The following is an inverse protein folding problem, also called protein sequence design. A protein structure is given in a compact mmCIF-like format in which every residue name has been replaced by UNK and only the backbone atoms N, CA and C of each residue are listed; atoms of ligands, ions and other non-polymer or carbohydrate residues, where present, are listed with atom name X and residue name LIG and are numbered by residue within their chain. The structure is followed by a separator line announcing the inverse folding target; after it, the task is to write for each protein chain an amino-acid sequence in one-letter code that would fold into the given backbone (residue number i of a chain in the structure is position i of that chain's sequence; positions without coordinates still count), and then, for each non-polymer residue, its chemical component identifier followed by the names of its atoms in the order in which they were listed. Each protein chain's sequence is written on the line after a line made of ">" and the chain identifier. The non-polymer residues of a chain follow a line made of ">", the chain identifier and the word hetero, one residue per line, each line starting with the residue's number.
data_IF_341919563894
#
_entry.id   IF_341919563894
#
_cell.length_a   1.000
_cell.length_b   1.000
_cell.length_c   1.000
_cell.angle_alpha   90.00
_cell.angle_beta   90.00
_cell.angle_gamma   90.00
#
_symmetry.space_group_name_H-M   'P 1'
#
loop_
_entity.id
_entity.type
_entity.pdbx_description
1 polymer ?
#
# COMPACT_ATOMS: atom_id res chain seq x y z
N UNK A 1 -4.43 -21.84 -7.73
CA UNK A 1 -2.80 -21.14 -7.93
C UNK A 1 -2.46 -19.94 -7.01
N UNK A 2 -2.07 -20.93 -5.81
CA UNK A 2 -1.30 -20.14 -5.38
C UNK A 2 0.10 -19.49 -5.54
N UNK A 3 0.12 -18.76 -6.22
CA UNK A 3 1.40 -17.74 -6.48
C UNK A 3 2.10 -17.36 -5.55
N UNK A 4 3.34 -17.71 -5.06
CA UNK A 4 4.53 -17.32 -4.08
C UNK A 4 4.55 -16.08 -4.19
N UNK A 5 4.09 -15.21 -3.77
CA UNK A 5 4.14 -13.49 -3.87
C UNK A 5 4.75 -13.24 -2.30
N UNK A 6 5.74 -12.22 -2.65
CA UNK A 6 6.36 -11.24 -0.91
C UNK A 6 5.37 -10.68 -0.58
N UNK A 7 5.03 -11.19 0.86
CA UNK A 7 3.98 -9.77 1.46
C UNK A 7 4.92 -8.67 1.69
N UNK A 8 4.43 -7.59 1.41
CA UNK A 8 4.94 -6.43 1.97
C UNK A 8 3.88 -5.34 3.06
N UNK A 9 4.33 -5.31 4.26
CA UNK A 9 3.30 -4.08 4.39
C UNK A 9 3.65 -3.02 4.05
N UNK A 10 2.22 -2.17 4.01
CA UNK A 10 2.18 -0.83 3.83
C UNK A 10 2.85 0.02 4.45
N UNK A 11 2.89 0.28 6.07
CA UNK A 11 3.51 0.98 6.84
C UNK A 11 5.00 1.11 6.70
N UNK A 12 5.12 -0.06 6.86
CA UNK A 12 6.95 -0.68 6.54
C UNK A 12 7.70 -0.07 5.18
N UNK A 13 7.05 0.08 4.17
CA UNK A 13 7.38 0.55 2.86
C UNK A 13 6.99 2.35 2.72
N UNK A 14 6.33 2.93 3.45
CA UNK A 14 6.19 4.72 4.07
C UNK A 14 7.57 5.05 4.06
N UNK A 15 8.07 6.26 3.48
CA UNK A 15 9.32 6.60 3.13
C UNK A 15 10.16 5.74 3.59
N UNK A 16 9.45 5.00 2.34
CA UNK A 16 11.21 4.29 1.82
C UNK A 16 11.94 4.53 0.24
N UNK A 17 13.13 4.49 0.04
CA UNK A 17 13.65 5.32 -0.81
C UNK A 17 13.01 4.23 -2.33
N UNK A 18 13.02 5.30 -3.24
CA UNK A 18 12.88 4.73 -4.54
C UNK A 18 13.82 5.40 -5.27
N UNK A 19 14.17 3.88 -6.46
CA UNK A 19 15.64 3.93 -7.16
C UNK A 19 15.21 4.28 -8.34
N UNK A 20 15.61 4.86 -9.11
CA UNK A 20 15.82 4.32 -11.01
C UNK A 20 15.98 3.46 -11.30
N UNK A 21 16.02 2.91 -12.68
CA UNK A 21 16.67 1.98 -13.81
C UNK A 21 18.35 2.17 -13.26
N UNK A 22 19.31 2.96 -12.87
CA UNK A 22 20.65 2.83 -13.04
C UNK A 22 21.02 2.76 -11.38
N UNK A 23 19.80 2.83 -10.53
CA UNK A 23 20.58 2.53 -8.97
C UNK A 23 20.25 3.83 -8.38
N UNK A 24 20.12 4.99 -9.34
CA UNK A 24 20.35 6.57 -7.79
C UNK A 24 18.73 6.72 -7.36
N UNK A 25 18.75 6.88 -6.05
CA UNK A 25 17.44 7.04 -5.29
C UNK A 25 16.84 8.78 -5.98
N UNK A 26 15.75 8.72 -6.34
CA UNK A 26 14.83 9.25 -7.00
C UNK A 26 14.12 10.35 -5.89
N UNK A 27 13.72 9.42 -5.19
CA UNK A 27 12.76 10.26 -4.05
C UNK A 27 12.40 8.93 -2.90
N UNK A 28 11.15 9.69 -2.12
CA UNK A 28 10.54 8.65 -1.03
C UNK A 28 9.08 8.34 -1.03
N UNK A 29 8.44 7.05 -0.97
CA UNK A 29 7.25 6.38 -1.42
C UNK A 29 6.85 7.28 -0.15
N UNK A 30 5.31 8.20 0.01
CA UNK A 30 4.56 9.10 0.18
C UNK A 30 3.26 7.80 0.35
N UNK A 31 2.45 7.23 -0.63
CA UNK A 31 1.70 6.40 -0.40
C UNK A 31 1.73 5.65 -1.69
N UNK A 32 1.11 4.47 -1.85
CA UNK A 32 0.49 3.14 -2.73
C UNK A 32 -0.79 3.65 -2.85
N UNK A 33 -1.08 3.78 -4.20
CA UNK A 33 -2.91 3.95 -4.95
C UNK A 33 -3.27 2.64 -5.64
N UNK A 34 -4.03 1.97 -5.55
CA UNK A 34 -4.55 0.99 -5.47
C UNK A 34 -6.15 1.10 -6.05
N UNK A 35 -6.77 0.90 -7.25
CA UNK A 35 -7.87 1.02 -7.99
C UNK A 35 -9.15 0.76 -6.77
N UNK A 36 -9.87 1.73 -7.05
CA UNK A 36 -10.96 1.32 -6.51
C UNK A 36 -12.41 1.54 -7.56
N UNK A 37 -13.21 0.45 -7.01
CA UNK A 37 -14.11 -0.34 -7.93
C UNK A 37 -15.25 -1.17 -7.28
N UNK A 38 -16.90 -1.27 -7.74
CA UNK A 38 -17.38 -2.47 -7.37
C UNK A 38 -16.74 -3.68 -7.79
N UNK A 39 -16.71 -4.75 -6.42
CA UNK A 39 -16.40 -6.22 -7.03
C UNK A 39 -14.61 -6.39 -7.12
N UNK A 40 -14.15 -5.74 -6.77
CA UNK A 40 -12.75 -5.58 -6.77
C UNK A 40 -12.38 -6.60 -5.32
N UNK A 41 -12.24 -7.98 -5.46
CA UNK A 41 -11.85 -8.68 -4.27
C UNK A 41 -10.37 -8.55 -3.75
N UNK A 42 -9.07 -8.06 -4.44
CA UNK A 42 -8.09 -7.80 -4.16
C UNK A 42 -7.59 -6.48 -5.13
N UNK A 43 -7.54 -5.33 -4.97
CA UNK A 43 -7.44 -4.16 -5.31
C UNK A 43 -5.63 -4.01 -6.06
N UNK A 44 -5.68 -3.99 -7.96
CA UNK A 44 -4.11 -3.92 -7.73
C UNK A 44 -4.03 -2.62 -7.96
N UNK A 45 -2.52 -2.62 -7.67
CA UNK A 45 -2.01 -1.56 -7.66
C UNK A 45 -1.85 -0.55 -8.65
N UNK A 46 -2.22 0.33 -8.73
CA UNK A 46 -2.33 1.29 -9.38
C UNK A 46 -1.40 2.19 -10.11
N UNK A 47 -0.10 2.48 -8.79
CA UNK A 47 0.99 3.09 -8.64
C UNK A 47 1.74 3.70 -7.45
N UNK A 48 2.30 4.54 -7.31
CA UNK A 48 2.83 5.24 -5.97
C UNK A 48 2.49 6.57 -6.31
N UNK A 49 2.62 7.24 -5.36
CA UNK A 49 3.19 8.42 -4.91
C UNK A 49 4.58 9.27 -4.04
N UNK A 50 5.02 9.57 -4.99
CA UNK A 50 6.98 9.77 -4.24
C UNK A 50 7.14 11.02 -4.30
N UNK A 51 7.70 11.41 -3.21
CA UNK A 51 8.20 12.66 -2.41
C UNK A 51 9.69 12.86 -3.18
N UNK A 52 9.70 14.16 -3.89
CA UNK A 52 10.89 14.51 -4.15
C UNK A 52 11.26 15.83 -4.32
N UNK A 53 11.90 16.27 -2.97
CA UNK A 53 12.41 17.61 -2.52
C UNK A 53 11.08 17.92 -1.90
N UNK A 54 10.20 19.11 -2.59
CA UNK A 54 9.23 19.84 -2.03
C UNK A 54 7.53 19.46 -2.83
N UNK A 55 7.82 18.19 -3.97
CA UNK A 55 6.62 17.81 -4.66
C UNK A 55 6.58 16.33 -4.53
N UNK A 56 5.27 16.38 -4.60
CA UNK A 56 4.74 14.54 -4.17
C UNK A 56 4.04 14.33 -6.01
N UNK A 57 4.36 13.63 -6.66
CA UNK A 57 4.85 12.68 -8.07
C UNK A 57 3.86 11.70 -7.81
N UNK A 58 2.94 11.14 -8.99
CA UNK A 58 2.50 10.20 -9.36
C UNK A 58 3.39 9.00 -9.75
N UNK A 59 3.51 7.97 -9.90
CA UNK A 59 3.95 7.43 -10.49
C UNK A 59 3.55 5.71 -11.21
N UNK A 60 3.32 5.60 -12.30
CA UNK A 60 2.33 4.45 -12.74
C UNK A 60 2.91 3.28 -12.26
N UNK A 61 1.84 2.11 -12.26
CA UNK A 61 2.22 1.10 -11.57
C UNK A 61 3.43 0.29 -13.07
N UNK A 62 3.10 0.59 -14.38
CA UNK A 62 4.10 0.06 -15.29
C UNK A 62 5.20 0.68 -15.28
N UNK A 63 5.60 2.44 -14.45
CA UNK A 63 6.41 2.77 -14.26
C UNK A 63 7.58 1.86 -12.70
N UNK A 64 6.85 0.82 -12.17
CA UNK A 64 7.37 0.14 -11.54
C UNK A 64 8.01 -1.25 -12.12
N UNK A 65 9.28 -1.52 -11.63
CA UNK A 65 9.96 -2.54 -11.76
C UNK A 65 9.53 -3.64 -10.94
N UNK A 66 9.93 -3.02 -9.52
CA UNK A 66 9.48 -3.93 -8.45
C UNK A 66 9.37 -3.93 -7.23
N UNK A 67 9.23 -4.20 -6.11
CA UNK A 67 9.21 -3.93 -4.92
C UNK A 67 9.97 -4.90 -3.88
N UNK A 68 11.39 -4.33 -3.41
CA UNK A 68 11.96 -5.56 -2.79
C UNK A 68 13.06 -4.94 -1.07
N UNK A 69 12.68 -5.84 -0.26
CA UNK A 69 13.36 -5.20 0.74
C UNK A 69 12.84 -3.88 1.30
N UNK A 70 11.87 -3.48 1.24
CA UNK A 70 11.07 -2.19 1.56
C UNK A 70 11.32 -1.45 0.57
N UNK A 71 12.06 -1.17 -0.40
CA UNK A 71 12.61 -0.22 -1.42
C UNK A 71 11.56 -0.92 -2.94
N UNK A 72 11.29 0.24 -3.81
CA UNK A 72 10.77 0.57 -5.22
C UNK A 72 11.76 0.79 -6.18
N UNK A 73 12.02 0.06 -6.86
CA UNK A 73 12.62 -0.03 -8.69
C UNK A 73 11.88 1.10 -9.43
N UNK A 74 12.29 1.92 -10.14
CA UNK A 74 11.54 1.89 -11.45
C UNK A 74 12.33 1.50 -12.64
N UNK A 75 11.26 1.66 -13.95
CA UNK A 75 11.88 1.21 -14.83
C UNK A 75 12.32 1.96 -15.66
N UNK A 76 12.44 3.17 -15.15
CA UNK A 76 13.09 4.77 -15.89
C UNK A 76 14.32 4.77 -15.35
N UNK A 77 14.97 5.51 -15.95
CA UNK A 77 15.79 6.70 -15.54
C UNK A 77 14.72 7.79 -15.00
N UNK A 78 15.64 8.24 -13.77
CA UNK A 78 14.72 8.88 -13.16
C UNK A 78 13.03 8.83 -13.36
N UNK A 79 12.43 9.66 -12.13
CA UNK A 79 11.54 9.96 -12.17
C UNK A 79 10.40 10.69 -13.06
N UNK A 80 9.60 10.15 -13.95
CA UNK A 80 8.67 10.15 -14.86
C UNK A 80 7.30 10.65 -14.77
N UNK A 81 6.78 11.71 -13.73
CA UNK A 81 5.68 11.71 -13.27
C UNK A 81 4.47 11.56 -14.06
N UNK A 82 3.23 11.40 -14.21
CA UNK A 82 1.86 11.17 -14.52
C UNK A 82 1.37 11.87 -13.65
N UNK A 83 -0.03 12.63 -14.53
CA UNK A 83 -1.28 13.10 -13.79
C UNK A 83 -1.90 11.72 -12.77
N UNK A 84 -2.09 12.47 -11.87
CA UNK A 84 -2.92 11.79 -10.95
C UNK A 84 -4.31 11.63 -11.44
N UNK A 85 -4.78 10.25 -11.63
CA UNK A 85 -6.28 10.04 -11.87
C UNK A 85 -7.06 10.76 -10.98
N UNK A 86 -8.26 10.60 -12.10
CA UNK A 86 -9.80 11.50 -11.15
C UNK A 86 -9.81 10.37 -9.84
N UNK A 87 -10.60 11.16 -8.77
CA UNK A 87 -10.16 10.35 -7.19
C UNK A 87 -11.21 9.54 -7.20
N UNK A 88 -12.55 9.53 -8.11
CA UNK A 88 -13.45 7.99 -8.49
C UNK A 88 -13.06 6.25 -8.31
N UNK A 89 -11.96 6.86 -9.31
CA UNK A 89 -11.26 5.42 -9.61
C UNK A 89 -10.46 4.93 -8.86
N UNK A 90 -9.56 5.35 -7.87
CA UNK A 90 -8.63 4.96 -6.36
C UNK A 90 -8.18 5.29 -5.61
N UNK A 91 -7.63 4.58 -5.06
CA UNK A 91 -7.74 5.09 -3.04
C UNK A 91 -6.18 5.06 -2.32
N UNK A 92 -5.71 6.30 -1.98
CA UNK A 92 -4.79 6.08 -1.39
C UNK A 92 -4.50 5.14 -0.21
N UNK A 93 -3.97 4.42 -0.20
CA UNK A 93 -3.72 3.25 1.12
C UNK A 93 -3.38 3.83 2.03
N UNK A 94 -2.47 4.12 2.52
CA UNK A 94 -1.80 5.20 4.26
C UNK A 94 -2.72 6.74 4.27
N UNK A 95 -2.83 7.66 2.96
CA UNK A 95 -3.42 8.47 3.29
C UNK A 95 -5.70 7.80 4.00
N UNK A 96 -5.91 7.12 2.78
CA UNK A 96 -7.25 6.69 3.35
C UNK A 96 -7.70 5.62 3.86
N UNK A 97 -6.98 4.61 4.40
CA UNK A 97 -7.25 3.64 5.31
C UNK A 97 -6.77 3.48 6.52
N UNK A 98 -5.08 3.54 6.18
CA UNK A 98 -4.01 3.73 7.49
C UNK A 98 -5.47 4.68 8.52
N UNK A 99 -4.88 3.79 9.96
CA UNK A 99 -5.69 4.65 11.43
C UNK A 99 -7.34 4.92 10.53
N UNK A 100 -7.94 4.36 9.88
CA UNK A 100 -9.32 4.41 9.85
C UNK A 100 -9.79 3.14 10.16
N UNK A 101 -11.40 3.71 10.49
CA UNK A 101 -12.06 2.41 11.43
C UNK A 101 -13.59 2.09 10.13
N UNK A 102 -13.06 0.82 10.25
CA UNK A 102 -13.64 -0.32 9.32
C UNK A 102 -14.92 -1.06 10.26
N UNK A 103 -16.21 -1.13 9.60
CA UNK A 103 -16.91 -2.27 10.48
C UNK A 103 -16.49 -3.16 10.17
N UNK A 104 -16.78 -4.35 10.95
CA UNK A 104 -15.59 -5.96 11.34
C UNK A 104 -17.07 -6.73 11.02
N UNK A 105 -17.59 -7.21 10.27
CA UNK A 105 -19.30 -8.38 9.69
C UNK A 105 -20.15 -7.28 10.22
N UNK A 106 -21.36 -8.17 9.89
CA UNK A 106 -22.74 -7.43 10.24
C UNK A 106 -23.03 -6.01 10.84
N UNK A 107 -22.29 -4.80 10.49
CA UNK A 107 -22.03 -3.59 11.18
C UNK A 107 -21.95 -3.01 12.83
N UNK A 108 -22.23 -4.25 13.44
CA UNK A 108 -22.08 -4.06 14.77
C UNK A 108 -20.82 -3.80 15.73
N UNK A 109 -19.60 -3.84 15.08
CA UNK A 109 -18.58 -3.37 15.58
C UNK A 109 -17.62 -2.98 14.23
N UNK A 110 -16.50 -1.82 14.80
CA UNK A 110 -15.49 -1.49 13.67
C UNK A 110 -14.23 -1.51 14.60
N UNK A 111 -13.61 -2.27 13.76
CA UNK A 111 -11.85 -1.62 14.05
C UNK A 111 -11.24 -1.04 13.36
N UNK A 112 -9.64 -0.81 13.61
CA UNK A 112 -8.75 0.33 13.23
C UNK A 112 -7.80 -0.21 12.81
N UNK A 113 -7.75 0.01 11.30
CA UNK A 113 -7.09 -0.26 9.63
C UNK A 113 -5.42 -0.16 10.96
N UNK A 114 -4.67 -1.06 10.87
CA UNK A 114 -3.30 -1.18 11.81
C UNK A 114 -1.87 -1.18 10.91
N UNK A 115 -2.42 -1.81 9.69
CA UNK A 115 -1.93 -1.51 8.63
C UNK A 115 -2.51 -2.41 7.39
N UNK A 116 -1.40 -2.96 6.03
CA UNK A 116 -2.24 -3.02 5.15
C UNK A 116 -1.08 -4.20 4.61
N UNK A 117 -1.13 -5.39 3.97
CA UNK A 117 -0.99 -6.33 3.28
C UNK A 117 -0.96 -6.08 1.78
N UNK A 118 0.55 -5.66 1.18
CA UNK A 118 0.29 -6.09 -0.07
C UNK A 118 0.41 -7.35 -0.96
N UNK A 119 0.24 -8.09 -1.69
CA UNK A 119 1.48 -9.68 -2.45
C UNK A 119 1.77 -8.81 -3.26
N UNK A 120 3.24 -8.67 -3.25
CA UNK A 120 4.30 -8.58 -4.67
C UNK A 120 4.92 -9.76 -5.31
N UNK A 121 3.83 -10.23 -6.53
CA UNK A 121 4.21 -11.27 -7.62
C UNK A 121 4.80 -11.01 -9.13
N UNK A 122 5.33 -11.21 -9.59
CA UNK A 122 5.78 -11.36 -10.69
C UNK A 122 4.85 -10.62 -11.84
N UNK A 123 3.75 -11.25 -11.51
CA UNK A 123 2.96 -10.15 -12.66
C UNK A 123 2.12 -9.17 -11.99
N UNK A 124 2.18 -8.91 -10.55
CA UNK A 124 1.23 -7.60 -10.15
C UNK A 124 1.47 -7.59 -8.85
N UNK A 125 0.87 -6.60 -8.06
CA UNK A 125 0.99 -6.53 -6.84
C UNK A 125 -0.63 -5.92 -6.31
N UNK A 126 -0.45 -6.92 -5.62
CA UNK A 126 -2.66 -6.59 -4.83
C UNK A 126 -2.36 -6.16 -3.20
N UNK A 127 -3.36 -5.64 -3.25
CA UNK A 127 -3.90 -5.55 -1.82
C UNK A 127 -4.65 -6.60 -1.32
N UNK A 128 -3.92 -7.45 -0.21
CA UNK A 128 -4.78 -8.63 0.24
C UNK A 128 -5.13 -8.76 1.27
N UNK A 129 -4.70 -7.84 2.00
CA UNK A 129 -4.92 -7.94 3.33
C UNK A 129 -5.36 -6.61 4.51
N UNK A 130 -5.70 -6.52 5.69
CA UNK A 130 -5.86 -5.40 6.33
C UNK A 130 -4.93 -6.15 7.75
N UNK A 131 -4.60 -5.29 8.63
CA UNK A 131 -4.20 -5.80 9.93
C UNK A 131 -5.12 -5.06 10.98
N UNK A 132 -5.75 -5.63 11.58
CA UNK A 132 -6.88 -4.51 12.25
C UNK A 132 -6.50 -4.97 13.99
N UNK A 133 -5.12 -5.44 14.38
CA UNK A 133 -5.11 -5.80 15.25
C UNK A 133 -4.26 -4.87 16.53
N UNK A 134 -4.81 -4.48 17.76
CA UNK A 134 -4.91 -3.58 18.80
C UNK A 134 -3.32 -3.84 18.89
N UNK A 135 -2.54 -4.63 18.96
CA UNK A 135 -1.33 -4.14 19.77
C UNK A 135 -0.10 -3.81 18.75
N UNK A 136 -0.38 -3.07 18.08
CA UNK A 136 0.61 -1.95 16.91
C UNK A 136 0.28 -1.01 17.45
N UNK A 137 -0.61 -0.39 18.35
CA UNK A 137 -0.18 0.80 19.22
C UNK A 137 1.24 1.36 19.72
N UNK A 138 1.90 0.67 19.78
CA UNK A 138 3.07 1.31 19.86
C UNK A 138 4.17 1.62 18.59
N UNK A 139 3.74 1.56 17.75
CA UNK A 139 4.52 2.04 16.73
C UNK A 139 4.79 3.91 16.25
N UNK A 140 4.14 4.54 17.46
CA UNK A 140 3.99 6.06 17.52
C UNK A 140 5.12 6.39 18.02
N UNK A 141 6.14 5.47 18.80
CA UNK A 141 7.20 6.51 19.24
C UNK A 141 8.47 6.31 18.92
N UNK A 142 8.21 6.35 17.56
CA UNK A 142 9.22 7.46 16.78
C UNK A 142 10.47 6.40 16.32
N UNK A 143 10.27 4.85 16.54
CA UNK A 143 11.86 3.86 16.33
C UNK A 143 10.87 3.53 14.89
N UNK A 144 12.17 3.53 13.89
CA UNK A 144 11.68 3.29 12.24
C UNK A 144 11.65 1.49 12.28
N UNK A 145 12.82 1.18 13.61
CA UNK A 145 12.88 -0.26 13.37
C UNK A 145 11.89 -1.07 13.52
N UNK A 146 10.56 -0.95 14.47
CA UNK A 146 9.26 -1.39 15.05
C UNK A 146 8.43 -1.17 13.71
N UNK A 147 8.45 -0.21 12.57
CA UNK A 147 7.03 -0.60 11.70
C UNK A 147 7.67 -1.66 10.60
N UNK A 148 8.55 -2.99 11.08
CA UNK A 148 9.04 -4.04 9.97
C UNK A 148 8.41 -5.16 10.38
N UNK A 149 7.64 -4.94 11.67
CA UNK A 149 7.04 -6.61 11.97
C UNK A 149 5.71 -6.60 11.83
N UNK A 150 5.26 -7.18 10.76
CA UNK A 150 3.95 -8.13 10.23
C UNK A 150 3.72 -8.69 11.42
N UNK A 151 2.55 -9.08 11.89
CA UNK A 151 2.23 -10.08 13.00
C UNK A 151 1.30 -10.92 11.95
N UNK A 152 1.26 -11.97 11.00
CA UNK A 152 0.80 -12.38 10.00
C UNK A 152 -0.43 -13.30 10.66
N UNK A 153 -0.16 -13.39 11.76
CA UNK A 153 -1.46 -14.29 12.58
C UNK A 153 -2.81 -14.00 11.91
N UNK A 154 -2.91 -12.37 11.99
CA UNK A 154 -4.69 -12.24 11.93
C UNK A 154 -4.74 -10.87 10.35
N UNK A 155 -3.82 -11.06 9.14
CA UNK A 155 -4.63 -10.08 8.31
C UNK A 155 -5.51 -10.85 7.87
N UNK A 156 -6.93 -10.09 7.94
CA UNK A 156 -7.75 -10.03 7.16
C UNK A 156 -7.97 -9.96 6.27
N UNK A 157 -8.73 -11.41 5.66
CA UNK A 157 -8.93 -11.05 3.71
C UNK A 157 -9.23 -9.99 2.90
N UNK A 158 -8.92 -9.14 2.80
CA UNK A 158 -9.51 -7.19 1.97
C UNK A 158 -10.74 -7.77 1.12
N UNK A 159 -11.19 -9.30 0.29
CA UNK A 159 -12.23 -9.98 -0.29
C UNK A 159 -13.00 -9.99 1.07
N UNK A 160 -12.98 -10.43 2.22
CA UNK A 160 -13.75 -10.35 3.54
C UNK A 160 -14.14 -9.21 4.12
N UNK A 161 -13.30 -8.18 3.85
CA UNK A 161 -14.12 -6.75 4.56
C UNK A 161 -14.69 -5.80 3.74
N UNK A 162 -14.35 -6.55 2.25
CA UNK A 162 -14.93 -5.49 0.90
C UNK A 162 -16.26 -5.93 1.26
N UNK A 163 -17.07 -5.20 1.75
CA UNK A 163 -18.64 -5.68 2.43
C UNK A 163 -19.00 -3.84 1.60
N UNK A 164 -19.88 -3.54 0.42
CA UNK A 164 -19.61 -2.14 0.31
C UNK A 164 -19.87 -1.14 1.06
N UNK A 165 -19.53 0.23 0.48
CA UNK A 165 -19.90 1.20 1.65
C UNK A 165 -21.39 1.96 0.37
N UNK A 166 -22.28 1.27 0.71
CA UNK A 166 -23.73 2.26 0.01
C UNK A 166 -23.72 3.30 1.38
N UNK A 167 -23.69 4.50 0.13
CA UNK A 167 -24.23 5.50 0.00
C UNK A 167 -23.93 6.51 -0.38
#
# INVERSE_FOLDING_TARGET
>A
MTSSGILVSLAGLIDRSVYDRRGYRVGRIVDLVVASGIGVEHPPLHGILVRRRLKVVFIPYTGIAGICRWEVYLTTSGLQPHPLPGHDNWVALARDLLDRRIPITDGSRTARVSDLVLVCTVDEVRLVGADLSIRTRLRRLGIPRMRRSVAPQRAYDWAALAAPCER
#
